data_IF_263785124253
#
_entry.id   IF_263785124253
#
_cell.length_a   1.000
_cell.length_b   1.000
_cell.length_c   1.000
_cell.angle_alpha   90.00
_cell.angle_beta   90.00
_cell.angle_gamma   90.00
#
_symmetry.space_group_name_H-M   'P 1'
#
loop_
_entity.id
_entity.type
_entity.pdbx_description
1 polymer ?
#
# COMPACT_ATOMS: atom_id res chain seq x y z
N UNK A 1 6.91 -5.67 -5.16
CA UNK A 1 5.38 -6.18 -4.83
C UNK A 1 4.66 -4.92 -4.73
N UNK A 2 5.16 -4.12 -3.53
CA UNK A 2 4.03 -2.85 -3.24
C UNK A 2 3.40 -2.24 -4.27
N UNK A 3 4.35 -1.47 -5.30
CA UNK A 3 3.48 -0.53 -6.40
C UNK A 3 3.00 -1.34 -7.53
N UNK A 4 3.19 -2.82 -7.24
CA UNK A 4 1.31 -3.40 -8.02
C UNK A 4 0.29 -3.52 -7.36
N UNK A 5 0.38 -3.22 -6.06
CA UNK A 5 -0.83 -3.26 -5.32
C UNK A 5 -1.19 -2.24 -4.56
N UNK A 6 0.04 -1.57 -4.09
CA UNK A 6 -0.52 0.12 -3.86
C UNK A 6 -0.73 0.86 -4.91
N UNK A 7 -1.92 2.24 -5.14
CA UNK A 7 -2.29 3.11 -6.07
C UNK A 7 -2.42 2.50 -7.18
N UNK A 8 -2.66 1.56 -7.92
CA UNK A 8 -2.26 0.73 -9.53
C UNK A 8 -2.52 1.02 -9.83
N UNK A 9 -3.70 2.37 -10.18
CA UNK A 9 -4.01 3.43 -11.72
C UNK A 9 -3.15 4.29 -11.60
N UNK A 10 -2.81 5.02 -10.85
CA UNK A 10 -1.39 5.71 -10.83
C UNK A 10 -0.34 5.17 -10.79
N UNK A 11 0.30 4.39 -10.73
CA UNK A 11 1.30 3.69 -10.98
C UNK A 11 1.09 2.90 -12.12
N UNK A 12 0.11 2.69 -13.11
CA UNK A 12 -0.07 2.66 -14.74
C UNK A 12 0.54 3.77 -15.12
N UNK A 13 -0.15 4.45 -14.47
CA UNK A 13 -0.33 5.99 -15.40
C UNK A 13 1.20 6.65 -15.29
N UNK A 14 1.85 6.74 -14.23
CA UNK A 14 3.49 7.62 -13.91
C UNK A 14 4.01 5.93 -15.00
N UNK A 15 3.94 4.63 -15.08
CA UNK A 15 4.81 4.31 -15.80
C UNK A 15 4.27 4.06 -17.37
N UNK A 16 3.07 4.61 -17.90
CA UNK A 16 2.91 4.14 -19.11
C UNK A 16 3.30 5.81 -19.70
N UNK A 17 3.05 6.64 -19.10
CA UNK A 17 2.87 8.52 -19.63
C UNK A 17 3.96 8.90 -19.19
N UNK A 18 5.02 8.69 -18.33
CA UNK A 18 6.24 9.27 -17.99
C UNK A 18 7.19 8.19 -17.66
N UNK A 19 7.53 7.40 -17.29
CA UNK A 19 8.52 6.34 -17.14
C UNK A 19 8.76 5.83 -18.56
N UNK A 20 8.23 5.67 -19.32
CA UNK A 20 8.12 4.74 -20.85
C UNK A 20 8.69 5.99 -21.81
N UNK A 21 7.92 7.36 -21.61
CA UNK A 21 8.57 8.32 -22.50
C UNK A 21 9.76 8.74 -22.01
N UNK A 22 10.17 8.88 -20.91
CA UNK A 22 12.07 8.88 -20.45
C UNK A 22 12.84 7.79 -21.18
N UNK A 23 11.99 6.88 -21.94
CA UNK A 23 12.98 5.76 -22.70
C UNK A 23 12.75 4.81 -21.75
N UNK A 24 12.52 4.49 -20.70
CA UNK A 24 11.94 3.46 -20.49
C UNK A 24 13.26 2.36 -20.18
N UNK A 25 13.48 1.52 -20.46
CA UNK A 25 14.14 0.56 -20.04
C UNK A 25 15.55 0.57 -21.35
N UNK A 26 15.31 1.32 -22.14
CA UNK A 26 15.82 1.02 -23.72
C UNK A 26 17.49 1.70 -23.40
N UNK A 27 17.67 2.33 -22.53
CA UNK A 27 19.01 2.94 -23.02
C UNK A 27 20.01 2.04 -21.77
N UNK A 28 20.28 1.33 -20.88
CA UNK A 28 20.49 0.27 -20.18
C UNK A 28 20.34 0.83 -18.73
N UNK A 29 21.13 0.30 -18.07
CA UNK A 29 21.01 -0.09 -16.56
C UNK A 29 21.11 1.26 -15.67
N UNK A 30 21.81 2.43 -16.37
CA UNK A 30 22.22 3.61 -15.72
C UNK A 30 21.04 4.57 -15.89
N UNK A 31 20.65 4.61 -16.88
CA UNK A 31 19.30 5.42 -17.42
C UNK A 31 17.85 4.70 -16.89
N UNK A 32 17.44 3.34 -16.76
CA UNK A 32 16.38 2.87 -16.34
C UNK A 32 16.63 3.18 -14.76
N UNK A 33 17.14 3.28 -14.23
CA UNK A 33 17.85 3.62 -12.84
C UNK A 33 17.15 5.44 -12.30
N UNK A 34 18.06 6.02 -13.13
CA UNK A 34 17.36 7.43 -13.21
C UNK A 34 16.15 7.96 -13.61
N UNK A 35 15.58 7.14 -14.82
CA UNK A 35 14.15 7.28 -15.08
C UNK A 35 13.28 6.69 -14.30
N UNK A 36 13.84 5.62 -13.61
CA UNK A 36 12.47 5.28 -12.68
C UNK A 36 12.62 6.12 -11.03
N UNK A 37 13.71 6.89 -10.79
CA UNK A 37 13.81 7.62 -9.86
C UNK A 37 13.43 8.96 -10.53
N UNK A 38 13.45 9.57 -11.32
CA UNK A 38 12.48 10.63 -11.71
C UNK A 38 11.20 10.55 -12.02
N UNK A 39 10.94 9.39 -12.39
CA UNK A 39 9.37 9.15 -12.40
C UNK A 39 8.55 8.78 -10.93
N UNK A 40 9.26 8.92 -10.24
CA UNK A 40 8.96 8.67 -8.71
C UNK A 40 8.68 10.05 -7.91
N UNK A 41 9.76 10.63 -8.55
CA UNK A 41 10.11 12.08 -7.60
C UNK A 41 9.07 13.01 -8.55
N UNK A 42 8.88 13.16 -9.61
CA UNK A 42 7.97 13.84 -10.04
C UNK A 42 6.28 13.27 -9.63
N UNK A 43 6.23 11.67 -9.60
CA UNK A 43 4.80 11.25 -9.26
C UNK A 43 4.95 11.43 -7.63
N UNK A 44 5.20 12.32 -6.86
CA UNK A 44 5.52 12.50 -5.76
C UNK A 44 4.68 14.11 -5.96
N UNK A 45 5.52 14.93 -6.85
CA UNK A 45 5.10 15.91 -7.00
C UNK A 45 3.93 16.29 -7.49
N UNK A 46 3.18 15.26 -8.13
CA UNK A 46 1.63 15.05 -8.84
C UNK A 46 0.80 15.08 -7.49
N UNK A 47 1.49 14.93 -6.33
CA UNK A 47 0.34 14.89 -4.95
C UNK A 47 0.55 16.27 -4.57
N UNK A 48 1.56 16.95 -4.46
CA UNK A 48 1.62 18.67 -4.32
C UNK A 48 3.08 19.62 -4.08
N UNK A 49 2.95 21.01 -4.50
CA UNK A 49 4.15 21.33 -4.84
C UNK A 49 5.16 20.94 -3.66
N UNK A 50 4.99 20.91 -2.31
CA UNK A 50 6.03 20.91 -0.84
C UNK A 50 7.00 19.75 -1.61
N UNK A 51 8.29 20.13 -0.94
CA UNK A 51 9.82 19.41 -0.73
C UNK A 51 9.43 17.88 -0.28
N UNK A 52 8.49 17.99 1.04
CA UNK A 52 7.97 16.60 1.51
C UNK A 52 7.23 15.51 0.21
N UNK A 53 6.61 15.72 -0.59
CA UNK A 53 5.74 15.39 -1.52
C UNK A 53 7.14 14.59 -2.46
N UNK A 54 8.22 15.46 -2.91
CA UNK A 54 9.06 15.32 -3.66
C UNK A 54 10.16 14.27 -3.20
N UNK A 55 10.57 14.47 -2.25
CA UNK A 55 11.50 13.56 -1.24
C UNK A 55 10.45 12.32 -0.77
N UNK A 56 9.18 12.19 -0.31
CA UNK A 56 8.96 10.77 -0.69
C UNK A 56 8.71 10.09 -1.64
N UNK A 57 8.20 10.94 -2.92
CA UNK A 57 8.93 10.33 -4.30
C UNK A 57 10.21 9.68 -4.40
N UNK A 58 11.50 10.33 -4.12
CA UNK A 58 12.82 10.35 -4.00
C UNK A 58 13.05 8.82 -3.93
N UNK A 59 12.53 8.70 -2.43
CA UNK A 59 12.61 7.75 -1.55
C UNK A 59 11.99 6.59 -1.54
N UNK A 60 10.93 6.30 -2.42
CA UNK A 60 10.57 5.33 -3.13
C UNK A 60 11.55 5.13 -4.53
N UNK A 61 11.41 5.77 -5.30
CA UNK A 61 12.97 5.92 -6.13
C UNK A 61 13.76 5.24 -5.80
N UNK A 62 14.29 5.17 -4.99
CA UNK A 62 15.98 4.84 -4.53
C UNK A 62 15.04 3.66 -3.55
N UNK A 63 14.56 3.43 -2.85
CA UNK A 63 14.02 1.91 -2.67
C UNK A 63 14.01 0.93 -4.06
N UNK A 64 13.38 1.29 -5.14
CA UNK A 64 12.99 0.64 -5.95
C UNK A 64 14.17 0.33 -6.66
N UNK A 65 15.44 1.09 -6.88
CA UNK A 65 16.43 1.32 -7.46
C UNK A 65 17.64 0.36 -6.76
N UNK A 66 17.50 -0.04 -5.44
CA UNK A 66 18.19 -0.82 -4.76
C UNK A 66 17.48 -2.07 -4.46
N UNK A 67 15.93 -2.15 -4.60
CA UNK A 67 15.64 -3.29 -4.79
C UNK A 67 15.99 -4.07 -6.14
N UNK A 68 15.84 -3.23 -7.39
CA UNK A 68 16.16 -3.97 -8.40
C UNK A 68 17.73 -4.36 -8.71
N UNK A 69 18.74 -3.52 -8.06
CA UNK A 69 19.86 -3.62 -7.87
C UNK A 69 20.13 -5.31 -6.86
N UNK A 70 19.65 -5.36 -5.90
CA UNK A 70 19.56 -6.58 -5.00
C UNK A 70 19.48 -7.41 -5.96
N UNK A 71 18.33 -7.29 -6.73
CA UNK A 71 17.94 -8.18 -7.56
C UNK A 71 18.78 -8.74 -8.63
N UNK A 72 19.28 -8.05 -9.12
CA UNK A 72 20.11 -8.02 -10.15
C UNK A 72 21.71 -8.67 -10.07
N UNK A 73 22.18 -8.48 -8.27
CA UNK A 73 23.16 -9.48 -8.23
C UNK A 73 23.15 -11.40 -8.22
N UNK A 74 23.90 -11.65 -8.66
CA UNK A 74 24.19 -13.36 -9.20
C UNK A 74 24.15 -14.11 -7.66
N UNK A 75 22.86 -13.75 -6.97
CA UNK A 75 23.66 -14.54 -5.65
C UNK A 75 22.15 -14.80 -5.59
N UNK A 76 22.12 -16.37 -5.14
CA UNK A 76 21.34 -17.79 -5.11
C UNK A 76 20.01 -16.74 -3.81
N UNK A 77 18.93 -16.57 -4.32
CA UNK A 77 18.17 -16.20 -3.62
C UNK A 77 17.55 -17.37 -2.23
N UNK A 78 17.41 -16.69 -1.54
CA UNK A 78 16.84 -17.09 -0.29
C UNK A 78 15.27 -17.34 -0.28
N UNK A 79 14.76 -18.09 -0.42
CA UNK A 79 13.57 -18.57 -0.62
C UNK A 79 12.29 -19.60 0.49
N UNK A 80 12.93 -19.01 1.89
CA UNK A 80 12.64 -19.80 2.92
C UNK A 80 11.70 -18.64 3.37
N UNK A 81 9.90 -19.52 4.43
CA UNK A 81 9.32 -18.84 5.01
C UNK A 81 9.77 -17.44 5.55
N UNK A 82 10.37 -17.35 6.72
CA UNK A 82 11.19 -16.28 7.65
C UNK A 82 11.64 -15.50 6.76
N UNK A 83 12.24 -15.64 5.50
CA UNK A 83 13.29 -14.76 4.62
C UNK A 83 11.93 -14.26 3.59
N UNK A 84 10.69 -14.77 3.40
CA UNK A 84 9.84 -13.79 2.78
C UNK A 84 9.30 -12.87 4.08
N UNK A 85 8.97 -13.24 5.25
CA UNK A 85 8.34 -12.55 6.25
C UNK A 85 9.60 -11.58 6.63
N UNK A 86 10.92 -11.81 6.94
CA UNK A 86 11.98 -10.22 6.71
C UNK A 86 11.85 -9.49 5.39
N UNK A 87 11.56 -10.17 4.29
CA UNK A 87 11.42 -8.65 3.35
C UNK A 87 10.17 -8.39 3.05
N UNK A 88 9.06 -9.03 3.97
CA UNK A 88 7.68 -8.09 3.73
C UNK A 88 7.91 -7.03 5.03
N UNK A 89 8.31 -7.53 6.32
CA UNK A 89 8.37 -6.74 7.64
C UNK A 89 9.40 -5.34 7.19
N UNK A 90 10.73 -5.98 6.84
CA UNK A 90 11.53 -4.54 5.87
C UNK A 90 10.91 -3.69 4.52
N UNK A 91 10.13 -4.36 3.93
CA UNK A 91 9.14 -3.25 2.86
C UNK A 91 8.33 -2.87 3.17
N UNK A 92 7.72 -3.08 4.53
CA UNK A 92 6.67 -2.67 5.47
C UNK A 92 7.50 -0.94 5.90
N UNK A 93 8.55 -1.65 6.49
CA UNK A 93 9.28 -0.62 7.23
C UNK A 93 9.66 0.69 6.17
N UNK A 94 10.51 0.51 5.69
CA UNK A 94 10.49 1.38 4.63
C UNK A 94 9.72 1.78 3.98
N UNK A 95 8.55 1.68 3.49
CA UNK A 95 7.13 2.58 2.86
C UNK A 95 6.51 3.33 4.74
N UNK A 96 6.29 2.89 5.52
CA UNK A 96 6.10 3.10 7.10
C UNK A 96 6.61 5.10 6.87
N UNK A 97 8.15 4.37 6.76
CA UNK A 97 9.34 5.29 7.14
C UNK A 97 9.01 6.61 6.12
N UNK A 98 8.60 5.70 4.69
CA UNK A 98 8.45 7.12 3.75
C UNK A 98 6.95 7.82 3.19
N UNK A 99 6.34 7.20 4.56
CA UNK A 99 4.87 8.01 4.86
C UNK A 99 4.93 8.84 5.54
N UNK A 100 5.86 9.05 6.76
CA UNK A 100 5.50 10.27 6.91
C UNK A 100 6.21 11.23 6.54
N UNK A 101 7.19 11.87 5.24
CA UNK A 101 7.01 12.45 4.29
C UNK A 101 6.09 12.86 3.86
N UNK A 102 4.97 11.78 3.26
CA UNK A 102 3.93 11.99 2.80
C UNK A 102 2.80 12.93 3.91
N UNK A 103 2.55 11.91 4.47
CA UNK A 103 1.33 13.27 5.48
C UNK A 103 2.25 14.39 6.34
N UNK A 104 3.65 14.57 6.48
CA UNK A 104 3.88 16.21 7.56
C UNK A 104 3.46 17.27 6.76
N UNK A 105 2.94 18.08 7.72
CA UNK A 105 3.32 19.67 7.21
C UNK A 105 4.00 19.73 6.19
N UNK A 106 4.96 19.94 6.53
CA UNK A 106 6.53 20.26 6.26
C UNK A 106 8.16 19.26 6.54
N UNK A 107 8.81 19.77 6.27
CA UNK A 107 10.23 18.86 6.83
C UNK A 107 10.77 18.97 8.41
N UNK A 108 10.07 19.92 8.96
CA UNK A 108 10.10 20.19 10.48
C UNK A 108 9.44 19.57 11.24
N UNK A 109 8.50 19.22 10.64
CA UNK A 109 7.19 18.40 11.74
C UNK A 109 7.81 17.08 10.60
N UNK A 110 8.02 16.49 10.03
CA UNK A 110 8.90 14.94 9.03
C UNK A 110 10.12 14.90 10.34
N UNK A 111 10.73 15.49 10.51
CA UNK A 111 12.08 15.91 11.24
C UNK A 111 11.65 15.43 12.75
N UNK A 112 10.76 16.30 13.09
CA UNK A 112 10.30 15.88 14.55
C UNK A 112 9.89 14.79 14.58
N UNK A 113 8.77 13.93 13.60
CA UNK A 113 8.57 12.81 14.02
C UNK A 113 9.75 11.21 14.16
N UNK A 114 10.54 11.55 13.19
CA UNK A 114 12.07 10.94 12.71
C UNK A 114 12.57 11.10 14.25
N UNK A 115 13.00 12.33 14.56
CA UNK A 115 13.77 11.99 16.11
C UNK A 115 12.54 11.72 17.24
N UNK A 116 11.25 11.68 17.47
CA UNK A 116 10.38 10.78 18.21
C UNK A 116 10.91 9.62 18.18
N UNK A 117 10.96 8.85 17.02
CA UNK A 117 10.77 7.33 16.57
C UNK A 117 12.27 6.96 17.01
N UNK A 118 13.37 7.86 16.95
CA UNK A 118 14.92 7.04 17.38
C UNK A 118 14.76 7.72 18.90
N UNK A 119 14.03 8.34 19.62
CA UNK A 119 13.91 8.73 20.79
C UNK A 119 13.71 7.53 21.94
N UNK A 120 14.74 6.96 23.20
CA UNK A 120 14.30 6.16 23.98
C UNK A 120 13.97 6.95 25.07
N UNK A 121 13.02 6.54 25.67
CA UNK A 121 12.47 7.21 26.75
C UNK A 121 13.11 6.95 27.81
N UNK A 122 13.23 7.92 28.91
CA UNK A 122 13.43 7.82 29.92
C UNK A 122 13.28 6.96 31.02
N UNK A 123 11.47 6.92 31.24
CA UNK A 123 11.08 6.31 31.86
C UNK A 123 9.83 5.87 30.85
N UNK A 124 9.78 4.51 30.59
CA UNK A 124 8.31 4.09 29.60
C UNK A 124 7.54 3.56 30.50
N UNK A 125 6.22 4.60 29.92
CA UNK A 125 5.09 3.86 30.03
C UNK A 125 4.62 2.68 29.89
N UNK A 126 4.60 1.26 30.63
CA UNK A 126 4.46 0.08 30.04
C UNK A 126 2.88 -0.42 29.95
N UNK A 127 2.30 0.37 31.14
CA UNK A 127 1.20 0.49 30.53
C UNK A 127 0.03 0.55 28.97
N UNK A 128 0.41 1.90 29.26
CA UNK A 128 0.47 2.46 27.75
C UNK A 128 0.70 2.19 26.46
N UNK A 129 2.42 1.10 26.70
CA UNK A 129 3.19 0.53 25.76
C UNK A 129 2.39 -0.73 25.81
N UNK A 130 1.71 -1.48 27.01
CA UNK A 130 1.36 -2.79 26.57
C UNK A 130 -0.30 -2.57 26.08
N UNK A 131 -1.02 -1.97 26.00
CA UNK A 131 -2.29 -1.14 25.39
C UNK A 131 -2.46 -1.28 23.79
N UNK A 132 -0.73 0.27 23.48
CA UNK A 132 -0.90 -0.11 22.01
C UNK A 132 -0.10 -1.49 21.45
N UNK A 133 0.52 -2.16 22.08
CA UNK A 133 1.11 -3.61 21.46
C UNK A 133 -0.33 -4.92 21.12
N UNK A 134 -1.24 -4.04 22.34
CA UNK A 134 -2.44 -5.05 22.19
C UNK A 134 -3.56 -4.94 20.84
N UNK A 135 -3.24 -3.30 20.82
CA UNK A 135 -4.18 -2.71 19.39
C UNK A 135 -3.51 -3.11 18.03
N UNK A 136 -2.33 -2.94 18.37
CA UNK A 136 -1.38 -2.97 17.04
C UNK A 136 -1.61 -4.69 16.64
N UNK A 137 -1.83 -5.95 17.74
CA UNK A 137 -2.03 -7.07 17.62
C UNK A 137 -3.29 -7.34 17.41
N UNK A 138 -4.47 -6.76 17.33
CA UNK A 138 -5.47 -6.70 17.16
C UNK A 138 -5.85 -6.15 15.46
N UNK A 139 -5.28 -5.11 14.96
CA UNK A 139 -5.19 -4.63 13.76
C UNK A 139 -4.13 -5.23 12.81
N UNK A 140 -2.80 -5.97 13.12
CA UNK A 140 -2.53 -7.18 12.50
C UNK A 140 -2.91 -8.16 11.98
N UNK A 141 -3.98 -8.78 12.90
CA UNK A 141 -4.54 -9.85 12.96
C UNK A 141 -5.76 -9.65 12.11
N UNK A 142 -6.35 -8.55 12.22
CA UNK A 142 -7.51 -8.16 10.88
C UNK A 142 -6.43 -8.66 9.47
N UNK A 143 -5.22 -7.59 9.78
CA UNK A 143 -4.71 -7.33 8.15
C UNK A 143 -4.15 -8.57 7.43
N UNK A 144 -3.57 -9.65 8.59
CA UNK A 144 -3.30 -10.94 7.90
C UNK A 144 -4.28 -11.76 7.58
N UNK A 145 -5.32 -12.00 8.13
CA UNK A 145 -6.31 -13.37 8.81
C UNK A 145 -7.77 -12.80 7.43
N UNK A 146 -7.79 -11.40 8.12
CA UNK A 146 -8.93 -11.25 7.03
C UNK A 146 -9.07 -11.14 5.40
N UNK A 147 -10.18 -11.64 4.63
CA UNK A 147 -9.89 -11.56 3.22
C UNK A 147 -10.07 -9.95 3.03
N UNK A 148 -8.99 -9.36 1.78
CA UNK A 148 -8.57 -8.37 1.10
C UNK A 148 -9.93 -8.37 0.42
N UNK A 149 -10.52 -7.05 -0.77
CA UNK A 149 -11.22 -6.77 -1.33
C UNK A 149 -11.27 -7.50 -2.42
N UNK A 150 -10.06 -7.96 -3.14
CA UNK A 150 -9.58 -8.76 -4.49
C UNK A 150 -10.30 -10.15 -4.11
N UNK A 151 -9.70 -10.60 -3.01
CA UNK A 151 -10.25 -11.84 -2.16
C UNK A 151 -11.33 -12.04 -2.24
N UNK A 152 -12.63 -10.76 -1.27
CA UNK A 152 -13.11 -11.03 -0.90
C UNK A 152 -14.36 -11.39 -2.41
N UNK A 153 -14.07 -10.11 -3.28
CA UNK A 153 -14.91 -10.28 -4.56
C UNK A 153 -14.02 -11.15 -5.36
N UNK A 154 -13.38 -11.94 -5.02
CA UNK A 154 -13.01 -12.83 -6.01
C UNK A 154 -14.13 -13.99 -6.57
N UNK A 155 -14.93 -14.05 -6.07
CA UNK A 155 -16.09 -15.34 -6.95
C UNK A 155 -17.24 -14.62 -8.14
N UNK A 156 -17.34 -12.76 -7.93
CA UNK A 156 -18.34 -12.05 -8.70
C UNK A 156 -17.26 -11.21 -9.52
N UNK A 157 -18.11 -10.59 -10.27
CA UNK A 157 -17.48 -10.15 -11.57
C UNK A 157 -17.11 -8.16 -10.99
N UNK A 158 -15.90 -8.08 -10.68
CA UNK A 158 -15.99 -6.73 -9.80
C UNK A 158 -16.62 -5.23 -10.87
N UNK A 159 -16.30 -5.86 -12.31
CA UNK A 159 -16.38 -4.65 -13.37
C UNK A 159 -17.35 -5.54 -14.50
N UNK A 160 -18.24 -4.67 -15.26
CA UNK A 160 -18.87 -4.95 -16.15
C UNK A 160 -18.45 -5.40 -17.18
N UNK A 161 -17.26 -5.40 -17.42
CA UNK A 161 -16.35 -5.90 -18.60
C UNK A 161 -15.57 -6.87 -18.17
N UNK A 162 -15.53 -7.22 -17.12
CA UNK A 162 -14.48 -8.36 -16.63
C UNK A 162 -14.87 -9.79 -16.57
N UNK A 163 -14.83 -10.48 -17.96
CA UNK A 163 -14.78 -11.76 -17.63
C UNK A 163 -13.86 -12.82 -17.15
N UNK A 164 -14.47 -13.81 -16.95
CA UNK A 164 -13.75 -15.08 -16.73
C UNK A 164 -12.10 -15.23 -17.07
N UNK A 165 -12.30 -15.21 -18.41
CA UNK A 165 -11.10 -15.31 -19.85
C UNK A 165 -10.23 -14.20 -19.21
N UNK A 166 -10.39 -12.93 -18.35
CA UNK A 166 -9.45 -11.92 -18.57
C UNK A 166 -9.18 -12.63 -16.98
N UNK A 167 -9.28 -13.10 -16.01
CA UNK A 167 -8.60 -13.55 -15.11
C UNK A 167 -7.43 -14.61 -15.58
N UNK A 168 -7.74 -15.00 -16.43
CA UNK A 168 -6.44 -15.99 -16.77
C UNK A 168 -5.76 -15.45 -17.38
N UNK A 169 -5.97 -14.35 -17.65
CA UNK A 169 -4.75 -13.20 -18.15
C UNK A 169 -4.10 -12.19 -17.50
N UNK A 170 -5.02 -12.15 -16.31
CA UNK A 170 -4.67 -10.81 -15.15
C UNK A 170 -5.02 -11.73 -13.96
N UNK A 171 -4.58 -12.59 -13.75
CA UNK A 171 -4.88 -13.30 -12.25
C UNK A 171 -4.62 -12.49 -10.97
N UNK A 172 -5.52 -12.83 -10.34
CA UNK A 172 -5.48 -12.17 -8.98
C UNK A 172 -4.05 -12.40 -8.03
N UNK A 173 -3.74 -10.54 -7.61
CA UNK A 173 -2.66 -10.41 -7.10
C UNK A 173 -2.31 -11.58 -5.92
N UNK A 174 -3.19 -11.71 -5.35
CA UNK A 174 -3.51 -13.11 -4.42
C UNK A 174 -4.15 -14.37 -4.46
N UNK A 175 -3.76 -15.36 -4.34
CA UNK A 175 -4.09 -16.54 -5.33
C UNK A 175 -5.76 -16.70 -3.76
N UNK A 176 -6.67 -17.38 -3.98
CA UNK A 176 -7.92 -18.13 -2.54
C UNK A 176 -7.72 -19.52 -3.17
N UNK A 177 -7.15 -20.00 -4.27
CA UNK A 177 -7.16 -21.48 -3.86
C UNK A 177 -6.47 -22.06 -2.77
N UNK A 178 -5.71 -21.28 -2.11
CA UNK A 178 -5.15 -22.27 -1.13
C UNK A 178 -5.48 -22.73 0.44
N UNK A 179 -6.40 -21.69 0.96
CA UNK A 179 -7.54 -21.50 2.44
C UNK A 179 -8.95 -22.15 2.21
N UNK A 180 -8.95 -23.31 2.50
CA UNK A 180 -10.67 -23.34 2.69
C UNK A 180 -11.42 -22.15 3.98
N UNK A 181 -10.96 -22.16 4.92
CA UNK A 181 -11.16 -21.16 5.76
C UNK A 181 -11.66 -20.08 4.75
N UNK A 182 -11.07 -19.11 3.57
CA UNK A 182 -11.49 -18.28 3.36
C UNK A 182 -12.90 -18.23 2.20
N UNK A 183 -13.20 -19.20 1.91
CA UNK A 183 -14.81 -19.62 1.18
C UNK A 183 -15.79 -19.52 2.04
N UNK A 184 -15.45 -19.11 3.64
CA UNK A 184 -17.16 -18.56 4.46
C UNK A 184 -17.22 -17.05 4.03
N UNK A 185 -15.81 -16.84 3.90
CA UNK A 185 -15.54 -15.26 3.78
C UNK A 185 -15.85 -14.66 2.52
N UNK A 186 -16.01 -15.31 1.38
CA UNK A 186 -16.24 -14.85 -0.20
C UNK A 186 -17.81 -13.83 -0.18
N UNK A 187 -17.36 -13.03 -0.69
CA UNK A 187 -18.59 -12.66 -1.15
C UNK A 187 -19.71 -12.97 -1.81
N UNK A 188 -20.97 -13.60 -1.48
CA UNK A 188 -22.00 -14.00 -2.57
C UNK A 188 -23.36 -13.56 -2.01
N UNK A 189 -23.69 -12.31 -3.16
CA UNK A 189 -25.08 -11.74 -3.37
C UNK A 189 -26.52 -12.93 -2.83
N UNK A 190 -26.81 -11.82 -1.68
CA UNK A 190 -27.89 -13.00 -1.54
C UNK A 190 -29.13 -12.36 -0.76
N UNK A 191 -30.28 -12.60 -0.57
CA UNK A 191 -31.55 -11.37 -0.33
C UNK A 191 -31.09 -10.89 0.98
N UNK A 192 -30.73 -11.85 2.09
CA UNK A 192 -30.06 -11.57 3.43
C UNK A 192 -29.43 -10.44 3.45
N UNK A 193 -27.78 -10.41 2.74
CA UNK A 193 -27.09 -9.55 2.70
C UNK A 193 -27.71 -8.54 2.26
N UNK A 194 -28.53 -8.07 1.34
CA UNK A 194 -29.27 -6.95 0.68
C UNK A 194 -29.87 -6.36 1.77
N UNK A 195 -30.66 -7.12 2.16
CA UNK A 195 -31.27 -6.69 3.36
C UNK A 195 -30.27 -5.93 4.42
N UNK A 196 -29.82 -6.40 5.30
CA UNK A 196 -28.28 -6.57 5.95
C UNK A 196 -27.83 -4.73 5.43
N UNK A 197 -27.20 -4.71 3.88
CA UNK A 197 -26.81 -3.46 3.56
C UNK A 197 -27.47 -2.50 3.47
N UNK A 198 -28.80 -2.43 3.41
CA UNK A 198 -29.65 -1.96 2.97
C UNK A 198 -29.96 -1.04 4.46
N UNK A 199 -30.46 -2.28 5.45
CA UNK A 199 -30.69 -1.63 6.99
C UNK A 199 -29.12 -1.20 7.15
N UNK A 200 -28.38 -1.40 7.05
CA UNK A 200 -27.02 -0.59 7.56
C UNK A 200 -26.67 0.85 6.60
N UNK A 201 -26.84 0.29 5.79
CA UNK A 201 -27.09 2.16 5.10
C UNK A 201 -28.25 3.22 5.32
N UNK A 202 -29.35 2.41 5.54
CA UNK A 202 -30.18 3.79 6.33
C UNK A 202 -30.05 3.92 7.57
N UNK A 203 -29.15 3.26 8.42
CA UNK A 203 -29.06 3.11 9.48
C UNK A 203 -27.91 4.63 9.79
N UNK A 204 -26.51 4.43 8.24
CA UNK A 204 -25.97 5.29 8.47
C UNK A 204 -26.31 7.06 8.00
N UNK A 205 -26.89 6.69 7.02
CA UNK A 205 -27.80 7.90 6.19
C UNK A 205 -28.72 9.14 7.78
N UNK A 206 -29.36 8.08 8.50
CA UNK A 206 -30.26 8.33 9.88
C UNK A 206 -28.75 9.27 10.55
N UNK A 207 -27.57 8.69 10.70
CA UNK A 207 -26.98 8.81 11.63
C UNK A 207 -25.74 9.99 11.11
N UNK A 208 -26.13 10.30 9.69
CA UNK A 208 -25.30 11.56 9.12
C UNK A 208 -26.41 13.02 9.66
N UNK A 209 -25.98 13.11 11.25
CA UNK A 209 -25.98 14.30 11.81
C UNK A 209 -24.63 15.70 12.01
N UNK A 210 -23.44 15.45 11.04
CA UNK A 210 -22.24 15.85 11.08
C UNK A 210 -21.84 15.99 10.04
N UNK A 211 -21.19 17.20 9.12
CA UNK A 211 -21.40 17.59 7.58
C UNK A 211 -19.47 17.17 8.77
N UNK A 212 -19.20 16.08 8.02
CA UNK A 212 -17.96 15.82 7.65
C UNK A 212 -17.16 16.90 6.85
N UNK A 213 -16.17 17.48 7.15
CA UNK A 213 -15.21 18.83 6.25
C UNK A 213 -14.28 17.43 4.96
N UNK A 214 -14.61 17.59 4.11
CA UNK A 214 -14.06 16.86 2.78
C UNK A 214 -12.17 16.94 2.93
N UNK A 215 -11.74 15.70 3.74
CA UNK A 215 -10.37 15.14 3.96
C UNK A 215 -9.38 16.18 2.89
N UNK A 216 -9.73 16.29 1.79
CA UNK A 216 -9.23 16.08 0.61
C UNK A 216 -8.13 17.65 0.32
N UNK A 217 -8.44 18.69 1.13
CA UNK A 217 -8.12 20.06 1.21
C UNK A 217 -7.79 20.78 2.43
N UNK A 218 -7.27 19.36 3.23
CA UNK A 218 -6.45 19.56 4.24
C UNK A 218 -5.12 19.18 4.52
N UNK A 219 -4.50 18.84 3.18
CA UNK A 219 -2.99 18.68 2.48
C UNK A 219 -2.15 20.27 2.78
#
# INVERSE_FOLDING_TARGET
DFWRRWHMTLSRFLRDYLYISLGGNRRGKLRRYLNLFITMALGGLWHGPAWTFMLWGAAHGLMLIVNHGWNALPIRKINTWWSRGFARALTFLCVALAWVLFRAADLDAAMAIYRGLAAVPYAPDLARLGEDLLWLAFWMGIVWFWPNTQQWLAMVRPAFNYNWADRRADPLLLPVEGTKFLHVFLWRPSKRIAVGVGLAAAASFLSLQRVSEFLYFQF
#
